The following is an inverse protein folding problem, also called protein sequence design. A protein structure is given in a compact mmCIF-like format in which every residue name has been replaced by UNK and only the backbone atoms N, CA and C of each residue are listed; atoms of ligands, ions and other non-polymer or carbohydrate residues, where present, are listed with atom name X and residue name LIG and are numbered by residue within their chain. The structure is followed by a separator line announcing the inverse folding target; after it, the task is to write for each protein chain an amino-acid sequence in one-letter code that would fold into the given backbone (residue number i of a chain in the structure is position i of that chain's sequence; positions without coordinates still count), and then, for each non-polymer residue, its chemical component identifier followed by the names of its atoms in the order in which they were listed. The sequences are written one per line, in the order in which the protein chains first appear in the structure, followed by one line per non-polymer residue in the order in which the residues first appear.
data_IF_130794391876
#
_entry.id   IF_130794391876
#
_cell.length_a   1.000
_cell.length_b   1.000
_cell.length_c   1.000
_cell.angle_alpha   90.00
_cell.angle_beta   90.00
_cell.angle_gamma   90.00
#
_symmetry.space_group_name_H-M   'P 1'
#
loop_
_entity.id
_entity.type
_entity.pdbx_description
1 polymer ?
#
# COMPACT_ATOMS: atom_id res chain seq x y z
N UNK A 1 7.39 -26.98 55.65
CA UNK A 1 8.17 -25.72 54.99
C UNK A 1 8.07 -25.75 53.05
N UNK A 2 7.81 -24.83 52.58
CA UNK A 2 7.99 -25.19 51.24
C UNK A 2 9.33 -25.25 50.91
N UNK A 3 9.20 -26.37 49.85
CA UNK A 3 9.97 -26.31 49.18
C UNK A 3 10.92 -25.86 47.93
N UNK A 4 11.72 -25.93 47.63
CA UNK A 4 11.87 -24.47 46.92
C UNK A 4 11.62 -25.27 45.15
N UNK A 5 11.92 -24.38 44.20
CA UNK A 5 11.84 -24.64 42.21
C UNK A 5 12.36 -26.28 42.14
N UNK A 6 11.93 -27.24 41.88
CA UNK A 6 12.47 -28.07 41.27
C UNK A 6 12.58 -27.99 39.62
N UNK A 7 13.33 -28.16 39.12
CA UNK A 7 13.59 -28.02 37.39
C UNK A 7 14.06 -29.85 37.45
N UNK A 8 13.39 -30.22 35.77
CA UNK A 8 14.05 -31.77 35.46
C UNK A 8 13.02 -31.55 33.74
N UNK A 9 13.37 -32.79 33.37
CA UNK A 9 13.07 -33.44 31.84
C UNK A 9 12.09 -33.68 32.01
N UNK A 10 11.36 -32.79 30.74
CA UNK A 10 10.10 -33.63 29.87
C UNK A 10 10.26 -35.03 30.01
N UNK A 11 9.31 -35.45 30.66
CA UNK A 11 9.18 -37.32 31.25
C UNK A 11 9.92 -37.88 32.17
N UNK A 12 10.49 -37.20 33.01
CA UNK A 12 11.38 -37.82 33.64
C UNK A 12 10.30 -37.63 35.44
N UNK A 13 10.54 -38.10 36.32
CA UNK A 13 10.08 -38.30 37.86
C UNK A 13 10.64 -36.45 37.98
N UNK A 14 10.11 -35.61 38.94
CA UNK A 14 10.48 -34.50 39.51
C UNK A 14 10.15 -34.81 40.78
N UNK A 15 11.04 -34.84 41.80
CA UNK A 15 10.72 -34.88 43.21
C UNK A 15 11.12 -33.84 44.43
N UNK A 16 9.95 -33.52 45.05
CA UNK A 16 10.35 -32.23 46.31
C UNK A 16 9.50 -33.17 47.45
N UNK A 17 10.45 -32.98 48.62
CA UNK A 17 10.19 -32.78 49.91
C UNK A 17 9.46 -31.70 50.12
N UNK A 18 8.27 -32.39 50.96
CA UNK A 18 7.45 -31.15 51.80
C UNK A 18 8.34 -31.44 53.03
N UNK A 19 8.12 -30.49 53.39
CA UNK A 19 8.57 -30.26 55.07
C UNK A 19 7.17 -29.71 56.16
N UNK A 20 7.36 -30.42 57.18
CA UNK A 20 6.31 -30.41 58.28
C UNK A 20 6.83 -29.03 59.45
N UNK A 21 6.00 -28.62 59.77
CA UNK A 21 6.22 -27.65 60.56
C UNK A 21 6.64 -28.37 62.34
N UNK A 22 7.88 -28.56 62.63
CA UNK A 22 8.40 -28.94 64.07
C UNK A 22 7.99 -27.74 65.21
N UNK A 23 6.99 -28.28 66.12
CA UNK A 23 6.77 -27.55 67.11
C UNK A 23 8.01 -27.91 68.25
N UNK A 24 8.88 -26.86 68.53
CA UNK A 24 10.07 -27.09 69.70
C UNK A 24 9.96 -26.88 70.76
N UNK A 25 9.25 -27.30 71.47
CA UNK A 25 8.95 -26.82 72.87
C UNK A 25 8.24 -28.02 73.89
N UNK A 26 9.10 -29.11 74.14
CA UNK A 26 8.69 -29.96 75.26
C UNK A 26 7.75 -31.04 74.86
N UNK A 27 7.34 -30.92 73.83
CA UNK A 27 6.63 -31.87 72.60
C UNK A 27 7.22 -32.91 71.37
N UNK A 28 6.59 -34.15 71.81
CA UNK A 28 6.90 -34.58 70.54
C UNK A 28 6.47 -34.10 69.48
N UNK A 29 7.75 -34.39 67.86
CA UNK A 29 7.18 -33.58 66.75
C UNK A 29 5.74 -34.65 66.42
N UNK A 30 4.75 -34.17 65.79
CA UNK A 30 3.65 -34.32 65.45
C UNK A 30 3.45 -34.18 63.98
N UNK A 31 3.69 -35.51 63.54
CA UNK A 31 3.63 -35.58 61.80
C UNK A 31 2.79 -35.67 61.45
N UNK A 32 1.88 -35.40 60.43
CA UNK A 32 1.13 -35.29 59.38
C UNK A 32 0.74 -37.09 59.00
N UNK A 33 -0.60 -37.19 59.46
CA UNK A 33 -1.75 -38.85 59.65
C UNK A 33 -1.78 -38.73 57.79
N UNK A 34 -2.02 -38.05 56.68
CA UNK A 34 -2.20 -38.18 55.88
C UNK A 34 -1.25 -37.01 54.68
N UNK A 35 -1.17 -37.55 53.67
CA UNK A 35 -0.68 -36.02 52.33
C UNK A 35 -1.77 -36.61 51.10
N UNK A 36 -2.22 -35.46 50.49
CA UNK A 36 -2.75 -35.48 49.32
C UNK A 36 -2.69 -34.26 48.64
N UNK A 37 -2.62 -34.86 47.34
CA UNK A 37 -2.17 -33.63 46.26
C UNK A 37 -4.01 -32.89 46.17
N UNK A 38 -3.88 -31.44 46.33
CA UNK A 38 -5.36 -31.13 45.73
C UNK A 38 -5.16 -31.06 44.16
N UNK A 39 -5.93 -31.71 43.42
CA UNK A 39 -5.93 -31.65 42.08
C UNK A 39 -6.24 -30.75 41.37
N UNK A 40 -7.09 -30.02 41.89
CA UNK A 40 -7.28 -28.86 41.33
C UNK A 40 -6.31 -27.58 40.92
N UNK A 41 -5.14 -27.87 41.73
CA UNK A 41 -4.07 -27.04 41.43
C UNK A 41 -2.97 -27.70 40.16
N UNK A 42 -3.23 -29.15 39.92
CA UNK A 42 -2.82 -29.69 38.48
C UNK A 42 -2.86 -29.48 37.05
N UNK A 43 -2.25 -28.50 36.63
CA UNK A 43 -2.82 -28.39 35.35
C UNK A 43 -2.45 -29.76 34.25
N UNK A 44 -3.35 -29.75 33.34
CA UNK A 44 -3.36 -30.43 32.18
C UNK A 44 -1.94 -30.77 31.77
N UNK A 45 -1.63 -32.20 31.69
CA UNK A 45 -0.39 -32.88 30.77
C UNK A 45 0.77 -33.05 32.13
N UNK A 46 0.29 -33.11 33.65
CA UNK A 46 1.33 -33.26 34.04
C UNK A 46 0.56 -33.98 34.87
N UNK A 47 1.25 -35.38 35.87
CA UNK A 47 0.97 -36.04 36.66
C UNK A 47 1.53 -35.68 38.09
N UNK A 48 1.27 -35.42 39.27
CA UNK A 48 1.50 -35.16 40.92
C UNK A 48 0.88 -36.23 41.52
N UNK A 49 1.79 -36.64 42.29
CA UNK A 49 1.11 -37.74 43.45
C UNK A 49 2.46 -37.06 44.89
N UNK A 50 1.35 -37.55 45.87
CA UNK A 50 2.25 -37.69 46.77
C UNK A 50 2.57 -39.06 47.83
N UNK A 51 3.05 -39.24 48.79
CA UNK A 51 3.44 -40.32 49.77
C UNK A 51 3.54 -40.16 50.66
N UNK A 52 3.39 -41.42 52.09
CA UNK A 52 2.85 -41.07 53.35
C UNK A 52 4.59 -40.70 53.76
N UNK A 53 5.85 -39.85 53.17
CA UNK A 53 6.39 -39.19 53.91
C UNK A 53 6.29 -37.45 53.40
N UNK A 54 5.32 -37.33 52.76
CA UNK A 54 5.40 -36.58 51.89
C UNK A 54 6.37 -35.82 51.05
N UNK A 55 6.69 -37.09 50.30
CA UNK A 55 7.66 -37.13 49.24
C UNK A 55 6.60 -36.99 47.84
N UNK A 56 7.01 -35.50 47.10
CA UNK A 56 5.91 -35.00 46.32
C UNK A 56 6.59 -35.87 45.09
N UNK A 57 5.90 -36.23 43.46
CA UNK A 57 6.01 -36.47 42.71
C UNK A 57 5.61 -36.05 41.49
N UNK A 58 6.16 -35.38 40.54
CA UNK A 58 5.76 -34.69 39.53
C UNK A 58 6.04 -35.23 37.95
N UNK A 59 5.62 -35.18 37.12
CA UNK A 59 5.85 -35.60 36.02
C UNK A 59 5.22 -35.37 34.71
N UNK A 60 5.77 -34.05 33.76
CA UNK A 60 5.38 -33.87 32.67
C UNK A 60 5.48 -34.86 31.59
N UNK A 61 4.22 -34.79 30.64
CA UNK A 61 4.07 -35.38 29.71
C UNK A 61 4.38 -34.36 28.23
N UNK A 62 4.82 -35.32 26.92
CA UNK A 62 4.83 -34.48 25.82
C UNK A 62 4.56 -33.12 25.45
N UNK A 63 3.46 -33.25 25.90
CA UNK A 63 1.82 -31.80 25.53
C UNK A 63 2.32 -30.47 26.39
N UNK A 64 3.26 -30.81 27.49
CA UNK A 64 3.96 -29.67 28.33
C UNK A 64 4.78 -28.92 27.96
N UNK A 65 4.19 -27.41 27.61
CA UNK A 65 5.20 -26.59 27.30
C UNK A 65 6.09 -26.49 27.99
N UNK A 66 7.27 -26.72 27.38
CA UNK A 66 9.05 -26.36 28.25
C UNK A 66 9.15 -24.98 28.44
N UNK A 67 9.66 -25.00 29.80
CA UNK A 67 9.79 -24.17 30.91
C UNK A 67 8.69 -23.07 31.62
N UNK A 68 7.11 -24.09 31.25
CA UNK A 68 6.22 -24.36 32.11
C UNK A 68 6.67 -24.82 33.48
N UNK A 69 6.09 -23.85 34.33
CA UNK A 69 5.91 -23.66 36.04
C UNK A 69 4.68 -24.10 36.17
N UNK A 70 4.53 -25.40 37.61
CA UNK A 70 3.68 -25.39 37.85
C UNK A 70 3.32 -25.45 39.84
N UNK A 71 2.48 -25.42 40.19
CA UNK A 71 2.31 -24.97 41.81
C UNK A 71 1.62 -25.49 42.39
N UNK A 72 1.98 -27.45 41.78
CA UNK A 72 0.88 -27.87 42.67
C UNK A 72 0.66 -28.30 44.55
N UNK A 73 -0.28 -27.82 44.88
CA UNK A 73 -0.78 -27.97 46.35
C UNK A 73 -0.58 -29.28 47.33
N UNK A 74 0.44 -29.26 48.26
CA UNK A 74 0.14 -30.48 49.06
C UNK A 74 -1.16 -29.87 50.39
N UNK A 75 -1.78 -31.21 50.23
CA UNK A 75 -3.15 -31.23 52.06
C UNK A 75 -2.12 -31.86 53.34
N UNK A 76 -1.73 -31.54 54.07
CA UNK A 76 -1.20 -31.69 55.35
C UNK A 76 -2.11 -32.13 56.24
N UNK A 77 -2.56 -33.25 56.74
CA UNK A 77 -3.79 -33.89 57.91
C UNK A 77 -2.79 -34.57 58.87
N UNK A 78 -2.91 -33.79 59.96
CA UNK A 78 -2.58 -33.79 61.32
C UNK A 78 -3.77 -34.77 61.83
N UNK A 79 -3.19 -35.51 63.05
CA UNK A 79 -4.27 -36.93 64.17
C UNK A 79 -5.42 -36.00 64.47
N UNK A 80 -5.20 -34.52 64.58
CA UNK A 80 -6.47 -33.93 65.18
C UNK A 80 -7.47 -33.22 63.97
N UNK A 81 -7.34 -33.82 63.09
CA UNK A 81 -8.32 -33.17 62.12
C UNK A 81 -7.86 -32.14 61.54
N UNK A 82 -6.73 -31.42 61.89
CA UNK A 82 -6.44 -30.30 61.40
C UNK A 82 -5.32 -30.23 59.79
N UNK A 83 -5.43 -28.86 59.61
CA UNK A 83 -4.75 -29.43 57.79
C UNK A 83 -3.64 -27.85 57.84
N UNK A 84 -2.70 -28.23 57.19
CA UNK A 84 -1.72 -27.57 56.47
C UNK A 84 -1.84 -27.42 55.10
N UNK A 85 -2.20 -26.40 53.90
CA UNK A 85 -1.68 -26.52 53.11
C UNK A 85 0.02 -26.46 52.23
N UNK A 86 0.40 -26.87 51.34
CA UNK A 86 2.29 -26.63 51.57
C UNK A 86 2.52 -26.32 50.19
N UNK A 87 2.35 -25.46 49.13
CA UNK A 87 3.00 -25.56 47.51
C UNK A 87 4.33 -26.09 47.58
N UNK A 88 4.56 -26.74 46.54
CA UNK A 88 5.51 -27.45 45.99
C UNK A 88 5.49 -26.18 44.48
N UNK A 89 6.48 -26.34 43.27
CA UNK A 89 7.07 -25.80 42.27
C UNK A 89 8.62 -26.71 41.70
N UNK A 90 7.46 -27.17 40.71
CA UNK A 90 8.23 -27.57 39.57
C UNK A 90 8.23 -27.11 37.92
N UNK A 91 9.74 -27.04 37.22
CA UNK A 91 9.31 -26.58 36.20
C UNK A 91 10.03 -27.68 35.16
N UNK A 92 9.42 -27.76 34.19
CA UNK A 92 9.82 -28.79 32.73
C UNK A 92 10.66 -28.25 32.07
N UNK A 93 11.73 -28.61 32.23
CA UNK A 93 12.73 -28.21 30.48
C UNK A 93 13.42 -29.01 30.19
N UNK A 94 13.39 -28.80 28.64
CA UNK A 94 14.53 -29.80 27.88
C UNK A 94 15.93 -29.23 27.55
N UNK A 95 16.51 -29.83 27.25
CA UNK A 95 18.01 -29.35 26.68
C UNK A 95 18.04 -28.74 25.27
N UNK A 96 17.38 -27.52 25.60
CA UNK A 96 17.40 -26.91 24.18
C UNK A 96 17.70 -25.12 24.34
N UNK A 97 17.78 -24.47 23.15
CA UNK A 97 18.07 -23.20 23.24
C UNK A 97 17.17 -22.38 22.40
N UNK A 98 15.82 -22.09 23.28
CA UNK A 98 14.73 -20.87 22.14
C UNK A 98 15.03 -19.65 22.16
N UNK A 99 15.18 -19.73 20.74
CA UNK A 99 15.97 -18.25 19.74
C UNK A 99 14.71 -17.42 20.62
N UNK A 100 14.47 -15.98 20.61
CA UNK A 100 13.63 -14.99 20.48
C UNK A 100 13.97 -13.86 19.23
N UNK A 101 13.32 -13.00 19.10
CA UNK A 101 13.15 -11.60 17.55
C UNK A 101 12.89 -10.67 18.59
N UNK A 102 13.58 -9.51 18.74
CA UNK A 102 13.13 -8.41 19.08
C UNK A 102 12.41 -7.95 18.22
N UNK A 103 11.70 -7.23 18.67
CA UNK A 103 10.49 -6.08 18.14
C UNK A 103 10.97 -4.97 17.40
N UNK A 104 10.49 -5.10 15.99
CA UNK A 104 11.43 -4.24 14.59
C UNK A 104 10.05 -3.05 14.98
N UNK A 105 10.81 -1.70 14.76
CA UNK A 105 10.12 -0.76 14.07
C UNK A 105 10.53 0.18 13.16
N UNK A 106 9.43 0.38 12.28
CA UNK A 106 9.76 1.37 10.75
C UNK A 106 8.77 1.83 10.19
N UNK A 107 8.80 2.64 9.15
CA UNK A 107 7.54 3.35 8.36
C UNK A 107 6.83 2.67 7.68
N UNK A 108 5.84 3.03 6.93
CA UNK A 108 5.31 1.93 5.71
C UNK A 108 6.36 2.11 4.66
N UNK A 109 6.39 1.63 3.77
CA UNK A 109 7.30 1.41 2.42
C UNK A 109 8.68 1.56 2.66
N UNK A 110 8.82 0.49 3.77
CA UNK A 110 10.31 -0.05 4.43
C UNK A 110 10.09 -1.22 4.64
N UNK A 111 11.83 -2.16 4.33
CA UNK A 111 12.18 -3.47 4.16
C UNK A 111 12.61 -3.53 5.31
N UNK A 112 12.05 -4.16 6.59
CA UNK A 112 12.94 -4.59 7.82
C UNK A 112 13.09 -6.08 7.47
N UNK A 113 14.31 -6.20 8.64
CA UNK A 113 14.35 -7.36 8.90
C UNK A 113 14.70 -8.02 10.08
N UNK A 114 14.14 -8.85 11.00
CA UNK A 114 14.30 -9.86 12.04
C UNK A 114 15.06 -10.65 11.97
N UNK A 115 16.42 -10.43 13.17
CA UNK A 115 17.37 -11.35 13.07
C UNK A 115 16.58 -12.18 14.39
N UNK A 116 17.14 -13.72 14.82
CA UNK A 116 16.62 -14.16 16.16
C UNK A 116 18.12 -13.91 16.93
N UNK A 117 17.72 -13.98 17.71
CA UNK A 117 19.34 -14.21 19.38
C UNK A 117 19.08 -15.41 19.73
N UNK A 118 19.98 -16.25 19.80
CA UNK A 118 20.15 -17.22 20.79
C UNK A 118 20.45 -17.43 22.30
N UNK A 119 19.91 -17.64 22.73
CA UNK A 119 20.63 -17.35 24.43
C UNK A 119 21.63 -18.53 24.48
N UNK A 120 22.83 -17.75 25.30
CA UNK A 120 23.81 -19.04 25.34
C UNK A 120 24.11 -19.63 26.01
N UNK A 121 22.70 -20.08 27.20
CA UNK A 121 22.09 -20.59 28.06
C UNK A 121 21.20 -20.99 27.78
N UNK A 122 20.66 -22.36 27.82
CA UNK A 122 19.25 -23.21 27.42
C UNK A 122 18.46 -23.35 28.39
N UNK A 123 17.23 -23.55 28.02
CA UNK A 123 16.47 -23.83 29.31
C UNK A 123 16.64 -24.66 30.40
N UNK A 124 17.76 -25.95 30.15
CA UNK A 124 18.31 -26.79 31.60
C UNK A 124 19.31 -26.09 32.23
N UNK A 125 19.64 -24.74 31.81
CA UNK A 125 20.93 -23.98 32.10
C UNK A 125 22.28 -24.47 31.67
N UNK A 126 21.99 -25.21 31.00
CA UNK A 126 23.66 -25.65 30.29
C UNK A 126 23.89 -24.50 29.10
N UNK A 127 25.39 -24.18 28.85
CA UNK A 127 25.64 -23.86 27.48
C UNK A 127 25.47 -25.27 26.32
N UNK A 128 25.50 -26.25 26.51
CA UNK A 128 25.22 -27.33 25.73
C UNK A 128 24.25 -27.89 25.39
N UNK A 129 23.30 -26.92 25.55
CA UNK A 129 22.33 -27.06 24.90
C UNK A 129 22.17 -27.14 23.92
N UNK A 130 20.74 -27.51 23.21
CA UNK A 130 20.78 -27.46 21.73
C UNK A 130 20.35 -26.59 20.78
N UNK A 131 20.68 -25.53 20.15
CA UNK A 131 20.72 -24.52 19.09
C UNK A 131 19.85 -24.92 18.19
N UNK A 132 18.87 -24.19 17.30
CA UNK A 132 17.85 -24.67 16.71
C UNK A 132 18.88 -24.81 15.05
N UNK A 133 18.61 -25.89 14.14
CA UNK A 133 19.32 -25.94 13.30
C UNK A 133 18.35 -25.39 12.15
N UNK A 134 17.34 -25.01 11.92
CA UNK A 134 16.54 -24.98 10.90
C UNK A 134 15.14 -23.59 11.34
N UNK A 135 14.82 -22.81 10.32
CA UNK A 135 13.65 -22.01 10.85
C UNK A 135 12.62 -22.44 9.57
N UNK A 136 11.13 -22.55 9.84
CA UNK A 136 10.08 -21.80 8.84
C UNK A 136 9.24 -21.23 9.66
N UNK A 137 8.30 -21.21 9.09
CA UNK A 137 6.67 -20.59 9.06
C UNK A 137 5.60 -21.81 9.45
N UNK A 138 4.59 -21.85 10.28
CA UNK A 138 4.11 -22.20 10.91
C UNK A 138 3.38 -23.90 9.79
N UNK A 139 3.50 -23.29 8.43
CA UNK A 139 2.93 -24.50 7.33
C UNK A 139 4.41 -25.02 7.16
N UNK A 140 5.43 -24.71 7.15
CA UNK A 140 6.83 -25.46 6.87
C UNK A 140 7.61 -24.76 5.87
N UNK A 141 6.68 -23.45 5.36
CA UNK A 141 7.42 -23.17 3.88
C UNK A 141 8.40 -22.01 4.92
N UNK A 142 9.10 -21.42 3.84
CA UNK A 142 10.30 -20.06 3.75
C UNK A 142 9.56 -18.97 3.81
N UNK A 143 8.38 -19.00 2.83
CA UNK A 143 7.74 -17.97 2.04
C UNK A 143 6.17 -17.61 2.35
N UNK A 144 5.87 -16.62 2.50
CA UNK A 144 4.42 -16.65 2.39
C UNK A 144 3.95 -15.03 2.51
N UNK A 145 2.89 -14.99 2.15
CA UNK A 145 1.75 -13.62 1.89
C UNK A 145 0.85 -13.69 3.01
N UNK A 146 0.59 -12.55 3.76
CA UNK A 146 -0.39 -11.80 4.96
C UNK A 146 -0.80 -11.07 4.39
N UNK A 147 -2.23 -11.07 4.04
CA UNK A 147 -3.33 -9.95 3.79
C UNK A 147 -3.79 -9.69 5.33
N UNK A 148 -4.00 -8.12 5.79
CA UNK A 148 -4.48 -8.11 6.42
C UNK A 148 -4.78 -7.03 6.75
N UNK A 149 -5.42 -5.64 7.96
CA UNK A 149 -5.59 -4.16 7.92
C UNK A 149 -4.63 -3.37 7.19
N UNK A 150 -3.30 -3.04 7.52
CA UNK A 150 -2.17 -2.94 7.02
C UNK A 150 -2.65 -2.84 5.33
N UNK A 151 -2.60 -3.86 4.59
CA UNK A 151 -1.87 -4.29 3.59
C UNK A 151 -1.83 -5.82 2.82
N UNK A 152 -0.76 -5.72 2.13
CA UNK A 152 -0.12 -7.25 1.84
C UNK A 152 1.31 -7.44 2.05
N UNK A 153 1.30 -8.19 2.95
CA UNK A 153 2.92 -8.31 3.18
C UNK A 153 3.86 -9.76 2.85
N UNK A 154 4.68 -9.47 2.29
CA UNK A 154 5.43 -10.79 1.75
C UNK A 154 6.71 -10.96 2.64
N UNK A 155 6.35 -12.13 3.42
CA UNK A 155 7.51 -12.42 4.14
C UNK A 155 7.84 -13.04 3.98
N UNK A 156 9.52 -13.65 4.21
CA UNK A 156 10.44 -14.59 3.96
C UNK A 156 11.32 -14.98 4.77
N UNK A 157 11.92 -16.42 5.61
CA UNK A 157 12.80 -16.91 6.30
C UNK A 157 14.17 -17.52 5.57
N UNK A 158 15.18 -16.59 6.63
CA UNK A 158 15.81 -17.88 5.86
C UNK A 158 16.29 -18.85 6.56
N UNK A 159 15.90 -20.13 5.84
CA UNK A 159 15.59 -21.20 6.38
C UNK A 159 16.94 -21.59 7.80
N UNK A 160 18.11 -21.26 7.30
CA UNK A 160 19.56 -21.54 8.06
C UNK A 160 19.77 -20.91 9.49
N UNK A 161 19.36 -19.12 9.22
CA UNK A 161 19.88 -18.37 10.03
C UNK A 161 18.21 -18.03 10.90
N UNK A 162 16.88 -17.82 10.55
CA UNK A 162 16.10 -17.67 10.96
C UNK A 162 15.64 -15.96 10.98
N UNK A 163 16.48 -15.39 9.87
CA UNK A 163 16.12 -13.95 9.53
C UNK A 163 15.25 -13.92 8.61
N UNK A 164 14.22 -13.25 9.50
CA UNK A 164 12.69 -12.49 8.66
C UNK A 164 12.99 -11.52 8.14
N UNK A 165 12.58 -11.17 6.59
CA UNK A 165 12.14 -10.45 6.07
C UNK A 165 11.09 -9.33 5.48
N UNK A 166 10.07 -8.68 5.58
CA UNK A 166 9.59 -8.24 5.07
C UNK A 166 9.26 -6.57 4.08
N UNK A 167 8.38 -6.25 3.89
CA UNK A 167 8.30 -5.08 3.45
C UNK A 167 7.21 -4.33 3.92
N UNK A 168 7.21 -3.50 5.07
CA UNK A 168 5.88 -3.06 5.28
C UNK A 168 4.94 -2.25 4.44
N UNK A 169 4.00 -2.25 4.19
CA UNK A 169 2.97 -2.21 2.93
C UNK A 169 2.98 -0.79 3.22
N UNK A 170 2.81 0.10 1.78
CA UNK A 170 2.78 1.56 1.73
C UNK A 170 1.53 2.18 2.11
N UNK A 171 0.52 1.31 2.43
CA UNK A 171 -0.82 2.12 3.02
C UNK A 171 -1.54 1.28 4.75
N UNK A 172 -0.09 0.79 5.29
CA UNK A 172 -0.13 0.88 6.47
C UNK A 172 -0.49 1.67 7.63
N UNK A 173 -0.84 1.86 8.51
CA UNK A 173 -1.26 2.69 9.49
C UNK A 173 -0.28 3.06 10.97
N UNK A 174 -0.07 4.00 11.54
CA UNK A 174 0.77 4.18 12.56
C UNK A 174 0.13 2.92 13.09
N UNK A 175 0.66 2.95 14.06
CA UNK A 175 0.48 2.01 15.17
C UNK A 175 0.49 0.21 14.85
N UNK A 176 0.45 -0.16 13.59
CA UNK A 176 -0.44 -1.64 13.21
C UNK A 176 0.84 -2.52 13.56
N UNK A 177 0.27 -3.59 14.21
CA UNK A 177 1.34 -4.81 14.61
C UNK A 177 1.30 -5.57 13.84
N UNK A 178 2.22 -6.51 13.35
CA UNK A 178 2.10 -7.47 12.85
C UNK A 178 2.90 -8.49 13.55
N UNK A 179 2.57 -9.82 13.91
CA UNK A 179 3.00 -10.79 14.76
C UNK A 179 3.33 -11.70 13.27
N UNK A 180 4.86 -12.80 13.55
CA UNK A 180 5.20 -13.34 12.18
C UNK A 180 5.39 -14.81 12.96
N UNK A 181 4.59 -15.63 13.48
CA UNK A 181 4.69 -16.99 14.09
C UNK A 181 5.55 -17.97 12.92
N UNK A 182 6.85 -18.51 13.98
CA UNK A 182 7.99 -19.15 13.34
C UNK A 182 8.42 -20.56 13.88
N UNK A 183 8.23 -21.56 13.35
CA UNK A 183 8.97 -22.85 14.26
C UNK A 183 10.32 -22.84 14.28
N UNK A 184 11.20 -22.46 15.11
CA UNK A 184 12.50 -23.20 15.52
C UNK A 184 12.53 -25.01 15.24
N UNK A 185 13.62 -25.56 14.58
CA UNK A 185 13.82 -26.82 14.66
C UNK A 185 14.88 -27.08 14.99
N UNK A 186 14.78 -28.19 15.79
CA UNK A 186 16.29 -28.97 16.53
C UNK A 186 16.47 -30.36 15.20
N UNK A 187 17.94 -30.60 15.91
CA UNK A 187 18.19 -31.89 15.72
C UNK A 187 17.07 -33.42 15.27
N UNK A 188 17.45 -34.13 13.92
CA UNK A 188 16.25 -35.33 14.25
C UNK A 188 16.82 -36.37 15.30
N UNK A 189 18.09 -35.91 15.43
CA UNK A 189 18.66 -37.32 16.58
C UNK A 189 18.17 -36.82 18.05
N UNK A 190 17.86 -35.30 18.34
CA UNK A 190 17.96 -35.24 19.60
C UNK A 190 16.32 -35.80 19.90
N UNK A 191 15.40 -35.68 18.31
CA UNK A 191 13.73 -35.66 18.79
C UNK A 191 13.39 -34.79 19.75
N UNK A 192 13.92 -33.59 19.84
CA UNK A 192 13.25 -32.54 20.40
C UNK A 192 12.47 -31.75 19.21
N UNK A 193 10.89 -31.08 20.16
CA UNK A 193 10.30 -31.01 19.31
C UNK A 193 10.69 -29.83 18.82
N UNK A 194 10.13 -28.79 17.74
CA UNK A 194 9.80 -27.56 16.66
C UNK A 194 9.47 -26.75 17.91
N UNK A 195 9.90 -25.33 18.38
CA UNK A 195 9.63 -24.74 19.50
C UNK A 195 8.73 -23.36 18.71
N UNK A 196 7.72 -23.31 18.70
CA UNK A 196 6.88 -21.44 18.29
C UNK A 196 7.19 -20.35 18.87
N UNK A 197 8.04 -19.85 17.80
CA UNK A 197 8.55 -18.39 18.34
C UNK A 197 8.00 -17.05 17.43
N UNK A 198 8.02 -16.12 17.75
CA UNK A 198 7.57 -14.70 17.26
C UNK A 198 8.38 -13.25 17.12
N UNK A 199 7.97 -13.09 15.63
CA UNK A 199 9.20 -11.43 15.42
C UNK A 199 7.70 -10.69 15.41
N UNK A 200 7.62 -9.80 15.83
CA UNK A 200 6.80 -8.80 15.12
C UNK A 200 7.47 -7.52 15.09
N UNK A 201 6.71 -7.00 14.08
CA UNK A 201 6.63 -5.55 13.18
C UNK A 201 5.68 -4.31 14.03
N UNK A 202 5.78 -3.17 14.06
CA UNK A 202 5.38 -2.30 14.62
C UNK A 202 5.30 -1.22 13.40
N UNK A 203 4.32 -0.62 13.51
CA UNK A 203 4.33 0.59 11.73
C UNK A 203 4.41 1.83 12.78
N UNK A 204 5.76 2.40 12.25
CA UNK A 204 5.51 4.04 12.68
C UNK A 204 4.91 4.85 11.55
N UNK A 205 4.68 6.29 12.19
CA UNK A 205 3.78 7.30 11.62
C UNK A 205 5.05 7.40 10.06
N UNK A 206 4.51 7.49 8.81
CA UNK A 206 4.67 7.05 7.57
C UNK A 206 4.99 8.80 7.64
N UNK A 207 6.70 8.91 6.54
CA UNK A 207 7.02 10.54 5.72
C UNK A 207 6.08 10.88 4.75
N UNK A 208 5.55 10.15 4.10
CA UNK A 208 4.92 10.73 3.10
C UNK A 208 3.75 10.92 2.96
N UNK A 209 3.20 12.21 2.76
CA UNK A 209 2.19 12.97 2.96
C UNK A 209 0.98 12.02 1.70
N UNK A 210 -0.24 12.19 1.92
CA UNK A 210 -1.11 11.57 0.67
C UNK A 210 -0.85 12.65 -0.38
N UNK A 211 -1.39 12.42 -1.83
CA UNK A 211 -1.35 13.25 -2.72
C UNK A 211 -2.23 12.70 -3.76
N UNK A 212 -2.25 13.39 -4.65
CA UNK A 212 -3.12 13.02 -5.66
C UNK A 212 -2.07 13.65 -7.40
N UNK A 213 -2.37 12.15 -8.16
CA UNK A 213 -1.47 13.29 -9.38
C UNK A 213 -2.06 14.20 -10.53
N UNK A 214 -1.29 15.39 -10.95
CA UNK A 214 -2.00 15.72 -11.96
C UNK A 214 -2.31 15.62 -12.70
N UNK A 215 -3.79 15.51 -13.32
CA UNK A 215 -4.24 14.97 -14.27
C UNK A 215 -4.80 15.91 -15.72
N UNK A 216 -4.48 15.77 -16.96
CA UNK A 216 -5.61 16.64 -18.11
C UNK A 216 -6.63 15.30 -18.45
N UNK A 217 -7.39 16.60 -19.00
CA UNK A 217 -8.25 16.25 -19.49
C UNK A 217 -8.64 17.55 -20.70
N UNK A 218 -9.75 16.89 -21.76
CA UNK A 218 -10.70 18.29 -22.55
C UNK A 218 -11.75 18.97 -21.61
N UNK A 219 -12.09 19.82 -22.29
CA UNK A 219 -13.26 20.40 -22.11
C UNK A 219 -14.97 19.19 -22.16
N UNK A 220 -15.30 19.21 -21.13
CA UNK A 220 -16.70 18.19 -20.81
C UNK A 220 -16.13 17.08 -20.90
N UNK A 221 -14.62 16.52 -20.49
CA UNK A 221 -14.35 15.54 -20.26
C UNK A 221 -14.03 15.05 -18.76
N UNK A 222 -14.42 14.02 -18.51
CA UNK A 222 -14.34 13.47 -16.89
C UNK A 222 -12.76 12.81 -17.15
N UNK A 223 -11.99 13.00 -15.96
CA UNK A 223 -10.75 12.23 -15.70
C UNK A 223 -10.69 12.07 -14.32
N UNK A 224 -10.53 10.59 -14.65
CA UNK A 224 -9.92 10.62 -12.81
C UNK A 224 -9.02 10.44 -12.14
N UNK A 225 -8.92 11.10 -10.87
CA UNK A 225 -7.32 10.84 -10.31
C UNK A 225 -7.32 9.79 -9.00
N UNK A 226 -6.78 9.37 -8.48
CA UNK A 226 -6.32 8.42 -7.37
C UNK A 226 -5.01 8.74 -6.63
N UNK A 227 -5.51 8.90 -5.21
CA UNK A 227 -5.04 9.21 -4.14
C UNK A 227 -4.02 7.96 -3.65
N UNK A 228 -2.71 8.72 -3.65
CA UNK A 228 -1.75 7.83 -3.33
C UNK A 228 -0.91 8.11 -1.58
N UNK A 229 0.23 7.45 -1.03
CA UNK A 229 0.19 7.31 0.08
C UNK A 229 -0.87 7.80 1.13
N UNK A 230 -1.61 7.34 1.11
CA UNK A 230 -2.37 7.65 2.10
C UNK A 230 -2.74 6.06 3.12
N UNK A 231 -3.31 5.78 4.30
CA UNK A 231 -2.88 5.28 5.24
C UNK A 231 -4.77 4.66 4.48
N UNK A 232 -4.54 2.90 5.20
CA UNK A 232 -5.66 2.07 4.26
C UNK A 232 -6.71 2.58 5.60
N UNK A 233 -7.79 2.43 5.39
CA UNK A 233 -8.96 2.77 5.89
C UNK A 233 -9.28 4.23 6.39
N UNK A 234 -8.87 5.19 5.29
CA UNK A 234 -9.05 6.58 5.24
C UNK A 234 -10.18 6.42 4.61
N UNK A 235 -11.01 7.94 4.67
CA UNK A 235 -12.39 8.23 4.38
C UNK A 235 -12.06 9.61 3.75
N UNK A 236 -12.57 10.02 3.10
CA UNK A 236 -12.68 10.56 2.17
C UNK A 236 -13.95 11.90 1.71
N UNK A 237 -13.86 13.25 1.58
CA UNK A 237 -14.84 13.98 1.12
C UNK A 237 -14.00 15.29 0.81
N UNK A 238 -14.91 16.09 0.38
CA UNK A 238 -14.92 17.45 -0.15
C UNK A 238 -15.25 18.51 1.01
N UNK A 239 -15.53 18.21 2.00
CA UNK A 239 -15.69 18.91 3.39
C UNK A 239 -17.00 18.26 4.01
N UNK A 240 -17.71 19.13 4.82
CA UNK A 240 -19.26 18.38 5.32
C UNK A 240 -20.25 19.53 5.49
N UNK A 241 -21.64 19.28 4.74
CA UNK A 241 -22.30 19.93 5.02
C UNK A 241 -22.82 20.64 6.77
N UNK A 242 -23.84 21.47 6.45
CA UNK A 242 -23.80 22.02 7.83
C UNK A 242 -24.50 21.15 8.71
N UNK A 243 -25.61 19.65 8.22
CA UNK A 243 -25.83 18.88 9.02
C UNK A 243 -24.58 17.38 9.53
N UNK A 244 -23.46 18.02 9.21
CA UNK A 244 -22.05 16.87 9.32
C UNK A 244 -21.72 15.43 8.38
N UNK A 245 -23.16 15.81 7.79
CA UNK A 245 -22.84 15.00 6.52
C UNK A 245 -21.81 15.17 5.61
N UNK A 246 -20.57 14.26 5.13
CA UNK A 246 -19.68 14.52 3.87
C UNK A 246 -20.27 14.94 2.57
N UNK A 247 -19.66 16.09 2.07
CA UNK A 247 -19.99 16.35 0.57
C UNK A 247 -19.31 15.18 0.17
N UNK A 248 -19.88 14.91 -1.35
CA UNK A 248 -19.45 13.99 -2.58
C UNK A 248 -19.09 14.34 -3.83
N UNK A 249 -19.72 15.01 -3.46
CA UNK A 249 -20.33 15.94 -5.05
C UNK A 249 -20.43 17.57 -5.24
N UNK A 250 -19.77 18.23 -5.88
CA UNK A 250 -19.52 19.52 -5.85
C UNK A 250 -19.91 20.23 -7.26
N UNK A 251 -19.74 21.11 -7.78
CA UNK A 251 -19.95 22.34 -8.99
C UNK A 251 -19.05 23.84 -7.97
N UNK A 252 -18.22 23.92 -9.14
CA UNK A 252 -17.44 24.88 -8.70
C UNK A 252 -18.43 26.40 -9.44
N UNK A 253 -18.59 27.36 -9.06
CA UNK A 253 -18.82 28.27 -9.91
C UNK A 253 -18.80 28.66 -11.17
N UNK A 254 -17.12 28.64 -11.56
CA UNK A 254 -16.78 28.46 -12.66
C UNK A 254 -17.22 26.91 -13.66
N UNK A 255 -18.28 26.35 -12.98
CA UNK A 255 -18.61 25.39 -13.84
C UNK A 255 -18.01 24.06 -13.78
N UNK A 256 -16.66 23.94 -13.06
CA UNK A 256 -16.34 22.57 -12.77
C UNK A 256 -16.90 21.18 -11.99
N UNK A 257 -16.88 20.47 -12.50
CA UNK A 257 -17.80 19.48 -11.84
C UNK A 257 -16.63 18.45 -10.71
N UNK A 258 -17.15 17.84 -10.04
CA UNK A 258 -16.26 17.03 -9.11
C UNK A 258 -17.11 16.39 -8.11
N UNK A 259 -16.76 14.74 -8.68
CA UNK A 259 -17.24 13.78 -7.57
C UNK A 259 -16.44 12.74 -6.90
N UNK A 260 -16.44 12.38 -5.98
CA UNK A 260 -15.33 11.51 -4.94
C UNK A 260 -15.89 10.16 -4.43
N UNK A 261 -14.95 9.24 -4.53
CA UNK A 261 -15.49 7.67 -3.73
C UNK A 261 -15.21 7.73 -2.21
N UNK A 262 -16.21 8.01 -1.46
CA UNK A 262 -15.82 8.25 0.16
C UNK A 262 -15.01 7.27 0.73
N UNK A 263 -15.06 6.01 0.08
CA UNK A 263 -13.97 4.74 0.56
C UNK A 263 -12.82 5.03 0.15
N UNK A 264 -12.50 4.80 -1.42
CA UNK A 264 -11.28 4.98 -2.37
C UNK A 264 -10.62 5.95 -1.86
N UNK A 265 -11.63 7.51 -2.27
CA UNK A 265 -10.57 8.46 -2.31
C UNK A 265 -10.44 8.90 -3.61
N UNK A 266 -11.07 8.23 -4.99
CA UNK A 266 -11.07 8.63 -6.02
C UNK A 266 -11.89 9.98 -6.65
N UNK A 267 -10.54 10.67 -7.14
CA UNK A 267 -11.97 12.13 -7.43
C UNK A 267 -11.92 12.06 -8.77
N UNK A 268 -13.30 12.22 -9.52
CA UNK A 268 -13.26 12.55 -10.92
C UNK A 268 -13.80 14.29 -10.76
N UNK A 269 -13.07 14.72 -12.14
CA UNK A 269 -13.15 16.12 -12.00
C UNK A 269 -13.74 16.03 -13.67
N UNK A 270 -14.84 17.06 -14.14
CA UNK A 270 -14.82 17.58 -15.30
C UNK A 270 -14.65 19.11 -15.66
N UNK A 271 -14.21 19.60 -16.40
CA UNK A 271 -13.63 20.74 -16.72
C UNK A 271 -14.86 21.41 -17.35
N UNK A 272 -15.63 22.37 -16.95
CA UNK A 272 -16.81 23.15 -17.84
C UNK A 272 -16.63 22.94 -19.41
N UNK A 273 -17.58 23.01 -20.49
CA UNK A 273 -17.73 22.85 -22.11
C UNK A 273 -16.86 24.30 -22.63
N UNK A 274 -16.61 25.60 -21.42
CA UNK A 274 -15.64 26.90 -21.67
C UNK A 274 -14.57 26.72 -21.69
N UNK A 275 -14.13 25.28 -21.18
CA UNK A 275 -12.72 26.13 -21.08
C UNK A 275 -11.63 25.62 -21.45
N UNK A 276 -10.69 26.59 -21.39
CA UNK A 276 -9.31 27.04 -22.81
C UNK A 276 -8.15 25.99 -22.26
N UNK A 277 -7.37 25.36 -23.35
CA UNK A 277 -6.06 24.72 -23.27
C UNK A 277 -5.32 25.52 -22.32
N UNK A 278 -4.56 24.56 -21.36
CA UNK A 278 -4.08 25.20 -20.26
C UNK A 278 -4.69 25.75 -18.85
N UNK A 279 -5.81 26.37 -19.09
CA UNK A 279 -6.63 26.15 -17.54
C UNK A 279 -6.33 25.49 -16.68
N UNK A 280 -6.29 25.37 -15.52
CA UNK A 280 -6.47 24.80 -14.49
C UNK A 280 -7.07 24.96 -13.22
N UNK A 281 -7.43 23.73 -12.34
CA UNK A 281 -8.20 23.94 -11.15
C UNK A 281 -7.77 22.86 -10.34
N UNK A 282 -7.48 24.11 -8.98
CA UNK A 282 -7.14 22.75 -7.90
C UNK A 282 -8.54 22.99 -6.87
N UNK A 283 -8.71 21.94 -6.41
CA UNK A 283 -9.73 21.55 -5.21
C UNK A 283 -9.01 21.10 -4.19
N UNK A 284 -9.17 20.69 -2.65
CA UNK A 284 -8.92 20.46 -1.67
C UNK A 284 -9.82 19.19 -1.34
N UNK A 285 -9.16 18.15 -0.90
CA UNK A 285 -10.01 17.13 -0.37
C UNK A 285 -9.50 16.57 1.13
N UNK A 286 -10.85 16.50 1.63
CA UNK A 286 -10.44 16.29 3.02
C UNK A 286 -9.98 14.74 3.47
N UNK A 287 -9.41 14.63 4.00
CA UNK A 287 -8.89 13.28 4.15
C UNK A 287 -8.86 12.44 5.80
N UNK A 288 -9.75 11.54 6.40
CA UNK A 288 -10.09 11.40 7.81
C UNK A 288 -9.15 10.06 7.42
N UNK A 289 -8.28 10.02 8.35
CA UNK A 289 -7.34 8.67 8.35
C UNK A 289 -7.76 7.64 10.06
N UNK A 290 -7.21 6.55 9.70
CA UNK A 290 -7.80 5.94 10.96
C UNK A 290 -7.41 6.00 12.83
N UNK A 291 -5.95 6.65 12.33
CA UNK A 291 -5.30 7.60 13.35
C UNK A 291 -6.12 8.85 13.71
N UNK A 292 -7.00 9.45 13.26
CA UNK A 292 -7.71 10.57 13.35
C UNK A 292 -7.20 12.01 12.68
N UNK A 293 -6.00 12.03 11.89
CA UNK A 293 -5.19 12.85 11.78
C UNK A 293 -6.52 13.64 10.31
N UNK A 294 -6.44 14.48 9.67
CA UNK A 294 -7.25 14.91 8.87
C UNK A 294 -6.61 15.95 7.84
N UNK A 295 -5.64 15.16 7.03
CA UNK A 295 -4.73 16.24 5.87
C UNK A 295 -5.93 16.84 5.31
N UNK A 296 -5.54 18.00 4.47
CA UNK A 296 -6.48 18.86 3.28
C UNK A 296 -4.84 18.30 2.00
N UNK A 297 -5.79 17.47 0.95
CA UNK A 297 -4.84 17.32 -0.24
C UNK A 297 -5.59 17.60 -1.26
N UNK A 298 -4.43 18.52 -1.87
CA UNK A 298 -4.92 19.32 -3.41
C UNK A 298 -4.98 18.35 -4.53
N UNK A 299 -5.92 18.47 -5.44
CA UNK A 299 -6.08 17.96 -6.81
C UNK A 299 -6.39 18.69 -7.88
N UNK A 300 -5.41 18.78 -8.18
CA UNK A 300 -5.45 19.71 -9.64
C UNK A 300 -5.55 19.25 -10.90
N UNK A 301 -6.65 19.35 -11.82
CA UNK A 301 -6.78 19.14 -13.17
C UNK A 301 -6.48 20.05 -14.16
N UNK A 302 -5.52 19.99 -15.44
CA UNK A 302 -5.37 20.77 -16.61
C UNK A 302 -6.36 20.41 -17.28
N UNK A 303 -6.82 21.69 -18.46
CA UNK A 303 -7.51 21.44 -19.62
C UNK A 303 -6.47 21.20 -20.68
N UNK A 304 -6.46 20.07 -21.25
CA UNK A 304 -5.59 19.78 -22.38
C UNK A 304 -4.92 20.58 -22.94
N UNK A 305 -4.17 20.58 -23.81
CA UNK A 305 -3.77 21.64 -24.80
C UNK A 305 -3.94 20.46 -26.30
N UNK A 306 -4.80 21.50 -27.19
CA UNK A 306 -5.05 20.25 -28.01
C UNK A 306 -3.78 20.79 -29.05
N UNK A 307 -3.10 20.24 -30.24
CA UNK A 307 -2.70 19.95 -31.14
C UNK A 307 -2.60 21.48 -32.26
N UNK A 308 -3.72 21.85 -32.09
CA UNK A 308 -4.53 23.08 -32.49
C UNK A 308 -4.26 24.73 -32.36
N UNK A 309 -4.01 24.66 -30.90
CA UNK A 309 -3.39 25.31 -30.01
C UNK A 309 -1.73 25.69 -30.09
N UNK A 310 -1.66 23.96 -29.97
CA UNK A 310 0.46 24.67 -30.16
C UNK A 310 0.87 24.88 -31.32
N UNK A 311 0.14 24.42 -32.64
CA UNK A 311 0.90 24.95 -34.03
C UNK A 311 0.01 25.76 -34.07
N UNK A 312 1.19 26.45 -35.46
CA UNK A 312 0.91 27.90 -35.83
C UNK A 312 1.27 27.60 -37.32
N UNK A 313 0.15 27.64 -38.09
CA UNK A 313 0.03 27.46 -39.76
C UNK A 313 0.28 28.84 -40.20
N UNK A 314 0.80 29.21 -40.87
CA UNK A 314 1.34 30.64 -41.59
C UNK A 314 1.50 30.41 -43.17
N UNK A 315 1.21 31.57 -44.09
CA UNK A 315 1.51 31.67 -45.23
C UNK A 315 2.47 32.89 -45.88
N UNK A 316 3.55 32.92 -46.49
CA UNK A 316 3.91 33.97 -46.64
C UNK A 316 3.22 35.17 -47.86
N UNK A 317 3.24 36.19 -47.97
CA UNK A 317 2.78 36.78 -49.06
C UNK A 317 3.37 36.74 -50.73
N UNK A 318 2.78 36.19 -51.60
CA UNK A 318 3.34 36.28 -52.96
C UNK A 318 3.30 37.13 -53.82
N UNK A 319 4.11 37.26 -54.53
CA UNK A 319 3.62 38.49 -55.81
C UNK A 319 3.58 37.55 -57.30
N UNK A 320 2.47 37.52 -58.07
CA UNK A 320 2.30 37.06 -59.34
C UNK A 320 2.09 38.60 -60.43
N UNK A 321 2.55 37.97 -61.79
CA UNK A 321 1.73 39.08 -62.93
C UNK A 321 0.66 38.56 -63.00
N UNK A 322 -0.34 39.57 -63.54
CA UNK A 322 -1.22 39.26 -64.55
C UNK A 322 -1.67 38.17 -65.52
N UNK A 323 -2.30 36.80 -65.19
CA UNK A 323 -2.66 35.99 -66.00
C UNK A 323 -1.65 34.82 -65.24
N UNK A 324 -0.57 35.13 -64.27
CA UNK A 324 0.13 33.65 -64.25
C UNK A 324 -0.35 33.34 -62.66
N UNK A 325 -0.09 32.07 -62.03
CA UNK A 325 0.01 31.42 -60.94
C UNK A 325 1.32 31.13 -60.29
N UNK A 326 1.06 31.48 -58.87
CA UNK A 326 1.36 31.66 -57.62
C UNK A 326 0.99 30.63 -56.99
N UNK A 327 2.53 29.83 -55.80
CA UNK A 327 2.12 28.86 -54.79
C UNK A 327 2.39 29.83 -54.05
N UNK A 328 2.12 29.75 -52.25
CA UNK A 328 1.81 30.34 -51.87
C UNK A 328 2.54 28.92 -50.71
N UNK A 329 3.82 28.67 -50.01
CA UNK A 329 3.92 27.60 -49.46
C UNK A 329 3.90 27.63 -47.88
N UNK A 330 2.84 26.30 -47.35
CA UNK A 330 2.31 26.74 -45.81
C UNK A 330 3.57 25.84 -44.93
N UNK A 331 3.68 26.66 -43.80
CA UNK A 331 5.03 26.64 -43.20
C UNK A 331 3.96 26.76 -41.62
N UNK A 332 4.21 25.31 -41.02
CA UNK A 332 3.50 25.04 -39.76
C UNK A 332 5.04 24.92 -38.54
N UNK A 333 4.78 26.13 -37.37
CA UNK A 333 5.72 26.34 -36.51
C UNK A 333 4.83 24.89 -35.75
N UNK A 334 5.45 23.97 -35.03
CA UNK A 334 4.84 23.54 -33.69
C UNK A 334 5.57 22.41 -33.33
N UNK A 335 5.55 21.87 -32.32
CA UNK A 335 6.39 20.90 -31.20
C UNK A 335 6.54 19.26 -31.79
N UNK A 336 7.45 18.51 -31.03
CA UNK A 336 7.75 17.50 -31.93
C UNK A 336 5.92 16.56 -30.92
N UNK A 337 5.68 16.02 -31.87
CA UNK A 337 4.52 14.96 -31.56
C UNK A 337 3.40 15.56 -32.01
N UNK A 338 3.02 17.59 -32.65
CA UNK A 338 1.99 17.89 -33.32
C UNK A 338 1.98 17.77 -34.22
N UNK A 339 1.26 16.80 -34.98
CA UNK A 339 1.07 16.04 -36.73
C UNK A 339 -0.53 16.63 -36.95
N UNK A 340 -0.35 17.29 -38.22
CA UNK A 340 -1.59 16.98 -39.18
C UNK A 340 -2.42 16.09 -39.31
N UNK A 341 -3.49 15.93 -39.41
CA UNK A 341 -4.78 14.99 -39.47
C UNK A 341 -4.37 13.75 -40.65
N UNK A 342 -4.47 12.79 -40.68
CA UNK A 342 -3.90 11.79 -41.79
C UNK A 342 -5.08 11.90 -42.97
N UNK A 343 -6.30 12.14 -42.81
CA UNK A 343 -6.89 12.60 -43.97
C UNK A 343 -7.78 13.85 -43.99
N UNK A 344 -7.69 14.46 -45.00
CA UNK A 344 -8.00 15.43 -45.47
C UNK A 344 -7.61 16.83 -44.71
N UNK A 345 -6.32 17.27 -43.90
CA UNK A 345 -6.00 17.95 -42.98
C UNK A 345 -5.58 19.54 -43.71
N UNK A 346 -6.23 20.26 -45.01
CA UNK A 346 -6.29 21.34 -45.52
C UNK A 346 -7.52 21.34 -46.45
N UNK A 347 -8.41 22.55 -46.04
CA UNK A 347 -9.33 23.19 -46.98
C UNK A 347 -9.12 24.59 -47.24
N UNK A 348 -9.85 25.09 -47.83
CA UNK A 348 -10.11 26.59 -48.46
C UNK A 348 -11.31 26.65 -47.34
N UNK A 349 -11.24 27.33 -46.62
CA UNK A 349 -12.56 28.01 -45.77
C UNK A 349 -13.14 29.61 -46.08
N UNK A 350 -13.87 29.35 -47.16
CA UNK A 350 -14.19 30.77 -47.92
C UNK A 350 -15.16 31.42 -47.13
N UNK A 351 -15.03 32.14 -47.15
CA UNK A 351 -15.83 33.61 -46.05
C UNK A 351 -17.36 33.88 -46.67
N UNK A 352 -18.26 34.57 -46.69
CA UNK A 352 -19.44 34.53 -46.18
C UNK A 352 -19.98 35.76 -47.91
N UNK A 353 -18.83 36.16 -48.54
CA UNK A 353 -18.97 37.11 -49.69
C UNK A 353 -17.56 36.92 -50.45
N UNK A 354 -17.49 37.38 -51.36
CA UNK A 354 -16.58 36.97 -53.07
C UNK A 354 -15.98 36.18 -52.61
N UNK A 355 -16.02 34.67 -52.58
CA UNK A 355 -15.47 33.68 -52.72
C UNK A 355 -17.23 32.59 -53.22
N UNK A 356 -16.41 31.42 -54.78
CA UNK A 356 -17.68 30.89 -55.09
C UNK A 356 -16.69 29.68 -55.74
N UNK A 357 -17.56 28.76 -55.40
CA UNK A 357 -16.53 27.20 -55.45
C UNK A 357 -16.83 27.49 -57.04
N UNK A 358 -16.02 26.77 -57.79
CA UNK A 358 -16.11 26.78 -59.62
C UNK A 358 -17.07 25.37 -59.75
N UNK A 359 -16.91 24.23 -59.16
CA UNK A 359 -17.66 23.03 -58.99
C UNK A 359 -16.34 22.07 -59.48
N UNK A 360 -14.70 22.54 -60.12
CA UNK A 360 -14.18 22.30 -60.90
C UNK A 360 -12.89 21.35 -59.74
N UNK A 361 -12.56 20.46 -59.76
CA UNK A 361 -11.35 20.28 -58.40
C UNK A 361 -9.54 20.69 -59.55
N UNK A 362 -8.89 21.41 -59.30
CA UNK A 362 -7.63 21.30 -59.80
C UNK A 362 -6.61 20.01 -60.28
N UNK A 363 -5.61 20.32 -60.60
CA UNK A 363 -4.61 19.23 -61.07
C UNK A 363 -4.33 18.22 -59.68
N UNK A 364 -4.64 18.70 -58.28
CA UNK A 364 -4.00 17.95 -57.23
C UNK A 364 -5.20 17.29 -56.77
N UNK A 365 -6.57 17.41 -57.26
CA UNK A 365 -7.89 16.79 -57.38
C UNK A 365 -8.21 17.43 -56.21
N UNK A 366 -7.99 18.87 -55.37
CA UNK A 366 -8.58 19.53 -54.36
C UNK A 366 -9.54 20.47 -55.33
N UNK A 367 -10.53 21.09 -54.69
CA UNK A 367 -11.98 21.84 -55.04
C UNK A 367 -10.85 23.68 -55.35
N UNK A 368 -11.75 24.27 -56.23
CA UNK A 368 -11.32 25.28 -56.40
C UNK A 368 -12.32 26.28 -56.12
N UNK A 369 -12.25 27.46 -56.19
CA UNK A 369 -12.98 28.64 -55.88
C UNK A 369 -12.53 29.90 -56.78
N UNK A 370 -13.42 30.65 -57.23
CA UNK A 370 -13.59 32.07 -57.67
C UNK A 370 -13.49 32.88 -56.80
N UNK A 371 -12.27 34.11 -56.95
CA UNK A 371 -12.23 35.22 -55.61
C UNK A 371 -12.77 36.21 -56.51
N UNK A 372 -13.62 36.59 -56.50
CA UNK A 372 -14.08 38.23 -57.17
C UNK A 372 -13.72 39.60 -56.74
N UNK A 373 -13.21 40.53 -57.50
CA UNK A 373 -12.18 41.07 -57.17
C UNK A 373 -12.97 42.57 -58.31
N UNK A 374 -12.62 43.73 -58.16
CA UNK A 374 -13.37 45.02 -58.90
C UNK A 374 -12.15 44.92 -60.37
N UNK A 375 -11.01 43.97 -60.49
CA UNK A 375 -10.51 43.75 -62.18
C UNK A 375 -10.16 42.25 -62.05
N UNK A 376 -11.10 41.64 -61.78
CA UNK A 376 -11.20 40.12 -62.58
C UNK A 376 -11.68 39.32 -61.41
N UNK A 377 -11.72 37.89 -61.43
CA UNK A 377 -11.92 36.77 -60.49
C UNK A 377 -10.55 36.03 -60.67
N UNK A 378 -9.99 36.21 -59.77
CA UNK A 378 -8.49 35.24 -59.27
C UNK A 378 -9.59 33.48 -59.20
N UNK A 379 -8.59 32.69 -59.20
CA UNK A 379 -8.88 31.32 -59.06
C UNK A 379 -7.82 30.87 -58.20
N UNK A 380 -8.72 29.95 -57.02
CA UNK A 380 -7.99 29.46 -55.92
C UNK A 380 -7.98 28.39 -55.55
N UNK A 381 -6.84 27.21 -55.16
CA UNK A 381 -6.79 26.22 -54.75
C UNK A 381 -5.84 25.55 -53.66
N UNK A 382 -5.76 24.29 -53.07
CA UNK A 382 -4.72 24.06 -52.57
C UNK A 382 -4.19 22.68 -53.22
N UNK A 383 -2.61 22.29 -52.87
CA UNK A 383 -2.19 21.53 -53.18
C UNK A 383 -2.09 20.36 -52.41
N UNK A 384 -1.69 19.23 -52.37
CA UNK A 384 -2.04 17.75 -51.67
C UNK A 384 -1.21 18.60 -50.25
N UNK A 385 -0.21 19.35 -50.25
CA UNK A 385 0.78 19.49 -48.99
C UNK A 385 0.29 20.77 -48.22
N UNK A 386 -0.74 21.36 -48.63
CA UNK A 386 -1.50 22.80 -48.04
C UNK A 386 -1.31 23.54 -48.58
N UNK A 387 -0.20 24.14 -49.62
CA UNK A 387 0.10 25.19 -50.40
C UNK A 387 -0.91 25.77 -50.82
N UNK A 388 -1.10 27.04 -50.90
CA UNK A 388 -2.06 27.73 -51.92
C UNK A 388 -1.57 27.86 -53.19
N UNK A 389 -2.25 27.75 -53.78
CA UNK A 389 -2.11 28.13 -55.49
C UNK A 389 -2.98 28.99 -56.11
N UNK A 390 -2.61 30.54 -56.43
CA UNK A 390 -3.84 31.10 -57.01
C UNK A 390 -3.50 31.48 -58.31
N UNK A 391 -4.11 31.41 -59.15
CA UNK A 391 -3.76 32.32 -60.42
C UNK A 391 -4.83 33.70 -60.68
N UNK A 392 -4.10 34.76 -61.04
CA UNK A 392 -4.61 36.00 -61.26
C UNK A 392 -5.00 35.83 -62.68
N UNK A 393 -6.27 37.23 -62.91
CA UNK A 393 -6.33 37.11 -63.80
C UNK A 393 -5.80 38.48 -64.57
N UNK A 394 -6.35 38.15 -66.47
CA UNK A 394 -5.24 39.06 -66.84
C UNK A 394 -5.00 40.38 -67.07
N UNK A 395 -6.53 40.67 -66.03
CA UNK A 395 -6.87 42.24 -66.05
C UNK A 395 -6.77 42.64 -64.57
N UNK A 396 -6.00 41.70 -63.84
CA UNK A 396 -5.21 42.22 -62.39
C UNK A 396 -4.62 43.55 -62.80
N UNK A 397 -4.61 44.08 -61.79
CA UNK A 397 -3.22 45.86 -61.76
C UNK A 397 -2.64 45.56 -60.65
N UNK A 398 -1.71 46.54 -60.79
CA UNK A 398 -0.41 46.40 -59.62
C UNK A 398 -1.45 47.08 -58.16
N UNK A 399 -0.91 46.22 -57.11
CA UNK A 399 -1.44 46.32 -55.79
C UNK A 399 -2.74 45.58 -55.72
N UNK A 400 -3.45 44.89 -56.67
CA UNK A 400 -4.29 44.22 -55.95
C UNK A 400 -4.03 42.77 -55.51
N UNK A 401 -4.85 42.56 -54.06
CA UNK A 401 -4.40 41.55 -53.40
C UNK A 401 -6.23 40.77 -52.56
N UNK A 402 -5.13 39.72 -52.77
CA UNK A 402 -6.28 38.62 -52.18
C UNK A 402 -6.04 37.90 -50.69
N UNK A 403 -6.94 37.63 -50.39
CA UNK A 403 -6.70 36.82 -48.82
C UNK A 403 -7.33 35.14 -49.01
N UNK A 404 -6.77 34.06 -48.75
CA UNK A 404 -7.47 32.80 -49.12
C UNK A 404 -6.87 32.11 -47.74
N UNK A 405 -8.33 32.27 -46.96
CA UNK A 405 -8.61 31.44 -45.85
C UNK A 405 -8.43 30.19 -45.70
N UNK A 406 -7.52 29.64 -44.99
CA UNK A 406 -7.22 28.05 -45.03
C UNK A 406 -7.48 27.37 -43.65
N UNK A 407 -8.03 26.01 -43.33
CA UNK A 407 -8.23 25.58 -42.07
C UNK A 407 -7.54 24.36 -42.15
N UNK A 408 -6.33 24.22 -41.11
CA UNK A 408 -5.53 22.87 -41.06
C UNK A 408 -6.31 22.20 -40.11
N UNK A 409 -5.98 21.22 -40.28
CA UNK A 409 -7.00 20.00 -39.01
C UNK A 409 -5.41 18.96 -38.60
N UNK A 410 -5.46 19.16 -37.56
CA UNK A 410 -4.59 18.27 -36.64
C UNK A 410 -5.19 16.97 -36.46
#
# INVERSE_FOLDING_TARGET
VRPGLTKGTIGDDLTAQVGTKSIMKGHKPVHPAKFEIDESTVPAGWTVTVDDTGKVTAKADDTVAPGTIITPTVKATYPDDTTDEIETQFQAIVDIKIPDYDTVTNKPNTKVTLQPSIPEVGLSGNTTDEAPKRYTFEDGETEKTVNDAAGEWKVTINEKTGEITTTIPRTAPEGHVLDIPVFAHYSEESQNKPQRVKGTVVVLKGDVAPNYEVKSTGPNKAVKHEIQDVPKGSTYSFGKNPDGTPITDMTTEDGWKYTIDPKTGAVTSTPPAGAKPGDKKTITVDVVTPTGDTPKVPVTTVVQLTNSWEAEPSYPAETVYPGETVTSPLAIQKPDGVEVAKENPYAIQPPAEGYKATGDNNQFGNPTYTVTTDNGDWIVGLDDKGNVVATAPKTAKPGDTINVPVKVTY
#
